data_IF_669461220312
#
_entry.id   IF_669461220312
#
_cell.length_a   1.000
_cell.length_b   1.000
_cell.length_c   1.000
_cell.angle_alpha   90.00
_cell.angle_beta   90.00
_cell.angle_gamma   90.00
#
_symmetry.space_group_name_H-M   'P 1'
#
loop_
_entity.id
_entity.type
_entity.pdbx_description
1 polymer ?
#
# COMPACT_ATOMS: atom_id res chain seq x y z
N UNK A 1 6.52 -18.43 2.08
CA UNK A 1 5.83 -17.73 0.90
C UNK A 1 6.04 -16.72 0.59
N UNK A 2 6.29 -15.59 -0.51
CA UNK A 2 6.32 -14.55 -0.64
C UNK A 2 5.32 -14.28 -2.01
N UNK A 3 4.46 -13.19 -2.19
CA UNK A 3 3.71 -12.93 -3.23
C UNK A 3 3.73 -11.34 -3.51
N UNK A 4 3.34 -11.10 -4.19
CA UNK A 4 3.80 -10.08 -5.15
C UNK A 4 3.22 -9.65 -5.94
N UNK A 5 2.03 -8.47 -6.04
CA UNK A 5 0.80 -8.12 -6.43
C UNK A 5 1.06 -6.39 -7.27
N UNK A 6 1.08 -6.22 -8.42
CA UNK A 6 1.24 -5.08 -9.05
C UNK A 6 -0.36 -4.56 -10.14
N UNK A 7 -0.78 -3.33 -9.48
CA UNK A 7 -2.04 -2.94 -10.56
C UNK A 7 -1.88 -1.50 -10.25
N UNK A 8 -2.13 -1.11 -12.03
CA UNK A 8 -2.00 -0.29 -12.14
C UNK A 8 -3.33 0.54 -12.46
N UNK A 9 -4.19 0.50 -12.57
CA UNK A 9 -5.36 1.21 -12.58
C UNK A 9 -5.56 2.56 -12.32
N UNK A 10 -4.74 3.08 -10.41
CA UNK A 10 -4.90 4.34 -10.19
C UNK A 10 -4.13 5.26 -10.97
N UNK A 11 -2.96 4.49 -11.60
CA UNK A 11 -2.01 5.37 -12.53
C UNK A 11 -2.35 5.75 -13.84
N UNK A 12 -2.88 4.57 -14.18
CA UNK A 12 -3.82 4.65 -15.69
C UNK A 12 -4.88 6.02 -15.76
N UNK A 13 -5.32 5.80 -14.63
CA UNK A 13 -6.67 6.86 -14.92
C UNK A 13 -6.59 8.27 -14.16
N UNK A 14 -5.18 8.17 -13.90
CA UNK A 14 -4.65 8.93 -13.36
C UNK A 14 -3.87 10.27 -14.84
N UNK A 15 -3.35 9.13 -15.70
CA UNK A 15 -2.30 9.36 -16.74
C UNK A 15 -3.48 10.10 -17.82
N UNK A 16 -4.81 9.38 -17.86
CA UNK A 16 -5.96 10.14 -18.63
C UNK A 16 -6.85 10.98 -17.71
N UNK A 17 -6.27 11.65 -16.92
CA UNK A 17 -6.90 12.75 -15.69
C UNK A 17 -8.56 12.45 -15.48
N UNK A 18 -8.53 11.33 -15.10
CA UNK A 18 -10.08 10.78 -14.88
C UNK A 18 -9.78 10.40 -13.17
N UNK A 19 -10.15 11.66 -12.62
CA UNK A 19 -10.30 11.61 -11.12
C UNK A 19 -11.48 10.70 -10.66
N UNK A 20 -12.48 10.21 -11.31
CA UNK A 20 -13.41 9.14 -10.96
C UNK A 20 -13.03 7.99 -10.82
N UNK A 21 -12.69 7.52 -12.11
CA UNK A 21 -11.82 6.25 -12.04
C UNK A 21 -10.48 6.22 -11.39
N UNK A 22 -9.94 6.77 -10.79
CA UNK A 22 -8.75 6.71 -9.90
C UNK A 22 -9.46 6.54 -8.86
N UNK A 23 -10.38 7.24 -7.82
CA UNK A 23 -11.10 6.75 -7.14
C UNK A 23 -11.47 5.59 -6.94
N UNK A 24 -12.46 5.28 -8.09
CA UNK A 24 -13.08 3.57 -7.82
C UNK A 24 -11.91 2.45 -8.51
N UNK A 25 -10.92 2.82 -8.76
CA UNK A 25 -9.50 2.31 -9.17
C UNK A 25 -9.08 1.91 -7.53
N UNK A 26 -8.84 2.86 -7.08
CA UNK A 26 -8.14 2.44 -5.56
C UNK A 26 -9.30 1.86 -4.54
N UNK A 27 -10.70 2.32 -4.73
CA UNK A 27 -11.47 1.50 -4.05
C UNK A 27 -12.06 -0.27 -4.25
N UNK A 28 -11.92 -0.54 -5.80
CA UNK A 28 -11.89 -1.52 -6.09
C UNK A 28 -10.88 -2.30 -5.25
N UNK A 29 -9.52 -1.71 -5.67
CA UNK A 29 -8.15 -2.26 -5.12
C UNK A 29 -8.44 -3.01 -3.61
N UNK A 30 -9.01 -2.02 -2.86
CA UNK A 30 -9.11 -2.63 -1.81
C UNK A 30 -10.54 -3.52 -1.18
N UNK A 31 -11.23 -3.58 -1.75
CA UNK A 31 -12.61 -4.42 -1.82
C UNK A 31 -12.23 -5.82 -2.35
N UNK A 32 -11.71 -5.64 -3.76
CA UNK A 32 -11.60 -7.06 -4.74
C UNK A 32 -10.56 -7.74 -4.55
N UNK A 33 -8.97 -7.11 -3.73
CA UNK A 33 -7.81 -7.76 -3.61
C UNK A 33 -7.56 -7.10 -2.18
N UNK A 34 -7.27 -6.28 -1.34
CA UNK A 34 -6.72 -6.04 0.17
C UNK A 34 -7.72 -7.05 1.14
N UNK A 35 -8.98 -6.80 0.64
CA UNK A 35 -9.72 -7.18 1.77
C UNK A 35 -10.22 -9.01 1.50
N UNK A 36 -10.18 -9.78 0.32
CA UNK A 36 -10.83 -10.66 0.62
C UNK A 36 -9.12 -11.62 1.14
N UNK A 37 -8.00 -11.06 0.02
CA UNK A 37 -6.66 -11.88 0.71
C UNK A 37 -6.74 -12.01 1.67
N UNK A 38 -6.55 -11.01 2.73
CA UNK A 38 -6.54 -11.20 4.06
C UNK A 38 -7.44 -11.56 4.89
N UNK A 39 -8.58 -11.55 4.50
CA UNK A 39 -9.87 -12.20 4.81
C UNK A 39 -9.90 -13.86 4.74
N UNK A 40 -9.37 -14.57 3.63
CA UNK A 40 -8.99 -15.60 3.07
C UNK A 40 -7.89 -16.62 4.07
N UNK A 41 -6.63 -15.44 4.19
CA UNK A 41 -5.72 -15.84 4.81
C UNK A 41 -6.14 -16.08 6.67
N UNK A 42 -6.67 -15.07 6.88
CA UNK A 42 -7.14 -15.44 8.28
C UNK A 42 -8.43 -16.49 8.51
N UNK A 43 -9.27 -16.89 7.66
CA UNK A 43 -9.95 -17.73 7.89
C UNK A 43 -9.50 -19.16 7.62
N UNK A 44 -8.07 -19.28 6.95
CA UNK A 44 -6.91 -20.36 7.09
C UNK A 44 -6.33 -20.56 7.79
N UNK A 45 -6.81 -19.53 8.81
CA UNK A 45 -5.67 -19.45 10.96
C UNK A 45 -3.82 -19.59 10.23
N UNK A 46 -3.65 -18.51 8.92
CA UNK A 46 -2.31 -19.02 8.54
C UNK A 46 -1.59 -16.69 9.32
N UNK A 47 -0.63 -16.97 10.03
CA UNK A 47 0.24 -16.13 10.06
C UNK A 47 0.82 -15.16 8.55
N UNK A 48 0.68 -14.01 8.78
CA UNK A 48 1.21 -12.94 7.32
C UNK A 48 1.80 -11.57 7.81
N UNK A 49 1.92 -11.54 7.22
CA UNK A 49 2.83 -9.92 6.95
C UNK A 49 1.87 -9.15 5.64
N UNK A 50 1.62 -8.14 5.89
CA UNK A 50 0.88 -7.51 4.38
C UNK A 50 1.61 -5.81 4.12
N UNK A 51 2.21 -5.51 3.22
CA UNK A 51 3.25 -4.48 3.08
C UNK A 51 2.33 -3.86 1.67
N UNK A 52 1.63 -3.06 1.84
CA UNK A 52 1.24 -2.24 0.97
C UNK A 52 1.35 -1.05 0.37
N UNK A 53 1.70 -0.72 -0.70
CA UNK A 53 2.36 0.76 -1.08
C UNK A 53 2.19 1.17 -2.53
N UNK A 54 1.84 2.37 -2.79
CA UNK A 54 2.57 2.86 -4.23
C UNK A 54 3.61 2.79 -4.85
N UNK A 55 4.54 2.81 -5.90
CA UNK A 55 5.94 2.92 -6.30
C UNK A 55 5.96 3.93 -6.76
N UNK A 56 5.35 5.12 -6.84
CA UNK A 56 5.89 6.40 -7.26
C UNK A 56 4.45 7.21 -7.20
N UNK A 57 4.27 8.56 -6.96
CA UNK A 57 2.95 9.42 -7.21
C UNK A 57 3.05 9.59 -8.75
N UNK A 58 1.66 10.00 -8.90
CA UNK A 58 0.93 10.51 -10.52
C UNK A 58 0.18 11.59 -9.84
N UNK A 59 0.12 12.79 -10.68
CA UNK A 59 -0.25 13.65 -10.32
C UNK A 59 -1.36 13.91 -11.45
N UNK A 60 -2.94 14.48 -10.76
CA UNK A 60 -3.65 14.53 -11.71
C UNK A 60 -3.47 15.74 -12.22
N UNK A 61 -3.05 17.03 -11.93
CA UNK A 61 -2.83 18.33 -12.64
C UNK A 61 -2.14 17.80 -13.90
N UNK A 62 -1.07 17.10 -13.78
CA UNK A 62 -0.12 17.19 -15.18
C UNK A 62 -0.04 15.44 -15.73
N UNK A 63 -0.63 15.01 -14.88
CA UNK A 63 -0.51 13.21 -16.00
C UNK A 63 0.80 12.76 -15.80
N UNK A 64 2.10 13.57 -15.00
CA UNK A 64 3.41 12.97 -14.85
C UNK A 64 3.98 12.08 -13.37
N UNK A 65 5.01 11.22 -13.69
CA UNK A 65 5.27 10.93 -11.96
C UNK A 65 5.84 11.87 -11.57
N UNK A 66 5.94 11.69 -10.09
CA UNK A 66 6.68 12.53 -9.07
C UNK A 66 7.60 11.80 -7.96
N UNK A 67 8.43 12.21 -7.77
CA UNK A 67 9.09 12.00 -6.40
C UNK A 67 8.98 12.09 -4.86
N UNK A 68 8.00 12.33 -4.89
CA UNK A 68 7.51 12.53 -3.66
C UNK A 68 7.50 11.62 -2.95
N UNK A 69 7.16 11.51 -1.37
CA UNK A 69 7.63 10.26 -0.44
C UNK A 69 6.37 9.65 -0.74
N UNK A 70 6.11 8.18 -1.08
CA UNK A 70 4.65 7.12 -1.08
C UNK A 70 4.25 6.91 0.92
N UNK A 71 2.71 7.04 0.97
CA UNK A 71 2.35 6.10 2.12
C UNK A 71 2.97 4.70 1.80
N UNK A 72 3.11 4.33 2.80
CA UNK A 72 3.07 2.64 3.09
C UNK A 72 2.35 1.50 4.25
N UNK A 73 2.14 0.63 4.30
CA UNK A 73 0.99 0.06 5.17
C UNK A 73 1.83 -1.23 5.51
N UNK A 74 2.74 -1.63 6.94
CA UNK A 74 3.29 -2.67 7.19
C UNK A 74 2.18 -3.11 8.43
N UNK A 75 1.58 -4.12 7.77
CA UNK A 75 0.28 -4.92 8.85
C UNK A 75 1.22 -6.38 9.27
N UNK A 76 1.13 -6.60 10.39
CA UNK A 76 1.78 -8.23 11.23
C UNK A 76 0.28 -8.47 11.64
N UNK A 77 -0.36 -10.01 10.96
CA UNK A 77 -1.50 -10.47 11.72
C UNK A 77 -0.88 -11.21 13.02
N UNK A 78 0.13 -11.04 13.42
CA UNK A 78 0.65 -11.33 14.83
C UNK A 78 0.06 -10.55 16.13
N UNK A 79 0.38 -9.22 15.45
CA UNK A 79 0.65 -8.20 16.20
C UNK A 79 -1.06 -6.99 16.47
N UNK A 80 -1.53 -7.18 17.51
CA UNK A 80 -2.92 -6.71 18.28
C UNK A 80 -2.24 -5.05 18.20
N UNK A 81 -1.56 -4.18 17.93
CA UNK A 81 -1.50 -3.03 18.05
C UNK A 81 -0.98 -2.46 16.43
N UNK A 82 -1.41 -1.14 16.20
CA UNK A 82 -1.33 -0.69 15.02
C UNK A 82 -1.82 0.79 15.33
N UNK A 83 -1.47 1.93 14.50
CA UNK A 83 -1.84 3.28 13.89
C UNK A 83 -3.24 3.52 14.47
N UNK A 84 -4.29 2.43 14.03
CA UNK A 84 -5.61 2.26 13.40
C UNK A 84 -5.79 3.47 12.38
N UNK A 85 -4.88 4.64 11.71
CA UNK A 85 -5.14 5.36 10.90
C UNK A 85 -5.35 4.79 9.42
N UNK A 86 -6.11 5.30 8.77
CA UNK A 86 -6.94 5.28 7.52
C UNK A 86 -5.59 5.10 6.53
N UNK A 87 -5.41 4.32 5.25
CA UNK A 87 -4.24 4.45 4.22
C UNK A 87 -4.31 6.26 3.84
N UNK A 88 -3.74 6.97 4.00
CA UNK A 88 -3.36 8.20 3.38
C UNK A 88 -1.68 8.99 3.19
N UNK A 89 -1.90 9.58 2.49
CA UNK A 89 -0.56 10.52 2.36
C UNK A 89 -0.46 11.38 3.70
N UNK A 90 -1.42 12.00 3.93
CA UNK A 90 -1.15 12.83 5.57
C UNK A 90 -1.21 12.08 6.73
N UNK A 91 -1.65 10.71 6.62
CA UNK A 91 -1.23 9.67 7.73
C UNK A 91 0.27 8.76 7.61
N UNK A 92 0.45 8.60 6.48
CA UNK A 92 1.75 8.47 6.28
C UNK A 92 2.82 9.15 6.76
N UNK A 93 2.74 10.25 6.85
CA UNK A 93 3.55 11.64 7.07
C UNK A 93 3.71 11.55 8.43
N UNK A 94 3.10 10.73 9.51
CA UNK A 94 2.77 10.89 11.15
C UNK A 94 3.91 9.87 11.48
N UNK A 95 4.31 8.52 10.65
CA UNK A 95 4.69 7.29 10.64
C UNK A 95 5.97 7.79 10.36
N UNK A 96 6.42 6.41 10.35
CA UNK A 96 8.32 6.25 10.05
C UNK A 96 8.19 6.75 9.16
N UNK A 97 9.68 7.25 8.36
CA UNK A 97 10.01 7.88 6.98
C UNK A 97 10.70 6.76 7.01
N UNK A 98 11.08 6.09 5.77
CA UNK A 98 12.00 5.10 4.84
C UNK A 98 12.60 5.57 3.61
N UNK A 99 14.06 6.12 4.05
CA UNK A 99 14.89 6.75 2.95
C UNK A 99 14.89 5.57 1.79
N UNK A 100 15.13 4.78 1.96
CA UNK A 100 15.32 3.67 1.03
C UNK A 100 14.63 2.33 1.02
N UNK A 101 13.50 2.35 -0.64
CA UNK A 101 12.53 1.63 -0.57
C UNK A 101 13.09 0.44 -0.28
N UNK A 102 13.83 -0.23 -1.03
CA UNK A 102 15.13 -1.41 -0.32
C UNK A 102 14.47 -1.98 1.25
N UNK A 103 15.07 -1.09 1.87
CA UNK A 103 14.57 -1.15 3.21
C UNK A 103 13.28 -2.08 3.49
N UNK A 104 12.16 -1.36 2.68
CA UNK A 104 11.08 -2.05 3.03
C UNK A 104 10.95 -3.19 3.37
N UNK A 105 11.84 -4.40 2.18
CA UNK A 105 11.67 -5.98 1.73
C UNK A 105 12.29 -6.08 3.20
N UNK A 106 13.56 -5.70 3.74
CA UNK A 106 13.93 -5.90 5.02
C UNK A 106 13.05 -6.10 5.81
N UNK A 107 12.00 -4.91 6.28
CA UNK A 107 10.88 -4.77 7.05
C UNK A 107 9.85 -5.87 6.96
N UNK A 108 10.09 -6.36 5.96
CA UNK A 108 8.49 -7.25 5.31
C UNK A 108 9.17 -8.86 5.88
N UNK A 109 10.45 -9.05 5.53
CA UNK A 109 10.99 -10.36 5.89
C UNK A 109 11.37 -10.57 7.54
N UNK A 110 11.36 -9.37 8.46
CA UNK A 110 12.07 -8.91 9.44
C UNK A 110 13.31 -9.08 9.74
N UNK A 111 13.64 -8.62 9.03
CA UNK A 111 15.36 -8.65 8.92
C UNK A 111 16.02 -7.22 9.01
N UNK A 112 14.68 -6.19 9.75
CA UNK A 112 15.39 -4.85 10.50
C UNK A 112 13.71 -5.03 11.26
N UNK A 113 13.58 -4.20 11.76
CA UNK A 113 13.36 -2.90 12.53
C UNK A 113 12.97 -1.59 12.25
N UNK A 114 11.61 -1.16 12.50
CA UNK A 114 11.70 0.13 12.50
C UNK A 114 11.87 1.07 14.13
#
# INVERSE_FOLDING_TARGET
VYKRQHLEGPDEATHNHDLEHKIYSIERLSADVVAPVTEALRAAGEDFRLLLLSDHTTYMANGAHGADPVPFVLYDSRVSEGSGLPYSEANGAKGPYVDDGAQLMDLLFELKKL
#
